data_IF_384339922528
#
_entry.id   IF_384339922528
#
_cell.length_a   1.000
_cell.length_b   1.000
_cell.length_c   1.000
_cell.angle_alpha   90.00
_cell.angle_beta   90.00
_cell.angle_gamma   90.00
#
_symmetry.space_group_name_H-M   'P 1'
#
loop_
_entity.id
_entity.type
_entity.pdbx_description
1 polymer ?
#
# COMPACT_ATOMS: atom_id res chain seq x y z
N UNK A 1 -4.84 4.85 62.26
CA UNK A 1 -3.06 4.45 62.77
C UNK A 1 -2.28 4.80 61.30
N UNK A 2 -1.89 6.28 60.86
CA UNK A 2 -0.54 6.71 61.89
C UNK A 2 0.40 5.99 60.58
N UNK A 3 0.95 6.15 59.96
CA UNK A 3 1.65 6.90 59.40
C UNK A 3 3.46 6.74 58.96
N UNK A 4 3.88 6.15 57.95
CA UNK A 4 5.30 6.80 57.76
C UNK A 4 5.58 6.69 56.39
N UNK A 5 6.07 7.80 55.57
CA UNK A 5 6.93 8.46 54.94
C UNK A 5 7.93 7.74 54.37
N UNK A 6 8.17 8.31 53.31
CA UNK A 6 9.99 8.57 52.79
C UNK A 6 10.39 7.37 51.77
N UNK A 7 11.28 7.45 50.87
CA UNK A 7 12.08 8.09 50.25
C UNK A 7 12.23 7.48 48.71
N UNK A 8 12.58 8.11 47.75
CA UNK A 8 13.86 8.26 47.02
C UNK A 8 14.23 8.78 45.41
N UNK A 9 14.46 9.55 45.34
CA UNK A 9 14.72 10.25 44.05
C UNK A 9 15.82 9.15 42.97
N UNK A 10 16.02 8.87 41.78
CA UNK A 10 16.59 8.97 40.50
C UNK A 10 16.02 9.60 39.29
N UNK A 11 16.89 10.79 39.01
CA UNK A 11 16.36 11.84 38.24
C UNK A 11 17.21 11.01 36.71
N UNK A 12 16.92 10.81 35.75
CA UNK A 12 17.43 10.22 34.86
C UNK A 12 17.90 11.48 33.82
N UNK A 13 19.17 12.00 33.80
CA UNK A 13 19.54 13.29 33.13
C UNK A 13 18.68 12.55 31.55
N UNK A 14 18.09 13.17 30.80
CA UNK A 14 18.39 13.40 29.61
C UNK A 14 19.38 13.92 28.89
N UNK A 15 20.44 12.85 28.64
CA UNK A 15 21.93 13.45 27.82
C UNK A 15 21.07 13.59 26.44
N UNK A 16 20.72 14.50 26.26
CA UNK A 16 20.56 16.09 24.57
C UNK A 16 21.99 16.46 24.06
N UNK A 17 22.90 15.73 23.78
CA UNK A 17 24.28 16.18 22.81
C UNK A 17 24.88 14.89 22.04
N UNK A 18 23.75 15.14 20.62
CA UNK A 18 25.26 14.95 19.58
C UNK A 18 24.79 15.95 18.59
N UNK A 19 25.31 17.36 18.97
CA UNK A 19 25.26 18.16 17.51
C UNK A 19 26.35 17.45 16.73
N UNK A 20 25.89 16.87 15.73
CA UNK A 20 26.76 16.81 14.55
C UNK A 20 26.79 17.86 14.01
N UNK A 21 27.74 18.55 13.58
CA UNK A 21 28.85 19.75 12.71
C UNK A 21 28.06 19.27 11.20
N UNK A 22 26.66 19.83 11.12
CA UNK A 22 27.08 19.86 9.51
C UNK A 22 28.02 20.65 8.89
N UNK A 23 29.08 20.00 8.79
CA UNK A 23 29.99 20.36 8.07
C UNK A 23 29.87 20.58 6.22
N UNK A 24 29.81 21.88 5.92
CA UNK A 24 29.56 22.16 4.58
C UNK A 24 30.51 21.41 3.33
N UNK A 25 30.23 20.47 2.93
CA UNK A 25 31.20 20.15 1.91
C UNK A 25 31.05 20.48 0.59
N UNK A 26 32.52 21.33 0.30
CA UNK A 26 31.94 22.38 -0.85
C UNK A 26 31.89 21.67 -2.06
N UNK A 27 30.83 22.26 -2.98
CA UNK A 27 31.08 21.98 -4.29
C UNK A 27 32.21 22.08 -5.22
N UNK A 28 32.34 20.43 -5.62
CA UNK A 28 33.53 20.14 -6.56
C UNK A 28 32.36 19.78 -7.65
N UNK A 29 32.62 21.00 -8.69
CA UNK A 29 32.47 20.41 -10.72
C UNK A 29 33.54 19.94 -11.12
N UNK A 30 33.40 19.07 -11.44
CA UNK A 30 34.13 18.45 -12.47
C UNK A 30 33.37 17.81 -13.26
N UNK A 31 33.60 17.87 -14.76
CA UNK A 31 33.11 17.27 -16.07
C UNK A 31 32.41 15.74 -15.82
N UNK A 32 31.13 15.34 -16.71
CA UNK A 32 31.15 14.52 -17.86
C UNK A 32 31.72 13.26 -18.07
N UNK A 33 30.95 12.14 -17.41
CA UNK A 33 30.98 10.87 -17.87
C UNK A 33 29.96 10.28 -17.79
N UNK A 34 29.43 9.51 -19.37
CA UNK A 34 27.80 8.76 -18.90
C UNK A 34 27.26 8.30 -18.03
N UNK A 35 27.45 8.32 -16.91
CA UNK A 35 26.54 7.52 -15.83
C UNK A 35 25.45 7.87 -15.16
N UNK A 36 24.73 6.90 -15.28
CA UNK A 36 23.17 6.80 -14.90
C UNK A 36 23.30 7.24 -13.65
N UNK A 37 23.25 8.54 -12.94
CA UNK A 37 22.33 8.81 -11.31
C UNK A 37 21.51 8.23 -11.38
N UNK A 38 21.13 6.77 -10.94
CA UNK A 38 19.90 6.63 -10.14
C UNK A 38 19.84 7.25 -8.83
N UNK A 39 18.98 8.60 -8.93
CA UNK A 39 18.92 9.65 -7.98
C UNK A 39 17.45 8.87 -6.82
N UNK A 40 18.02 8.04 -6.25
CA UNK A 40 17.29 7.63 -5.55
C UNK A 40 16.18 8.57 -4.94
N UNK A 41 15.36 9.27 -5.11
CA UNK A 41 14.65 9.79 -4.22
C UNK A 41 14.01 9.64 -2.91
N UNK A 42 14.76 9.69 -1.61
CA UNK A 42 14.23 9.02 -0.50
C UNK A 42 13.34 9.87 -0.15
N UNK A 43 11.75 9.69 0.04
CA UNK A 43 10.45 10.11 -0.51
C UNK A 43 10.68 10.08 1.25
N UNK A 44 10.96 10.99 1.87
CA UNK A 44 11.07 10.98 3.22
C UNK A 44 9.79 11.85 3.96
N UNK A 45 9.27 12.34 3.29
CA UNK A 45 8.07 13.22 3.14
C UNK A 45 6.52 12.31 3.79
N UNK A 46 6.40 11.04 3.40
CA UNK A 46 5.41 10.41 3.31
C UNK A 46 4.86 10.13 4.83
N UNK A 47 5.31 9.78 5.48
CA UNK A 47 5.04 8.75 6.77
C UNK A 47 5.59 10.09 8.39
N UNK A 48 4.43 11.58 8.13
CA UNK A 48 5.39 12.63 9.37
C UNK A 48 3.85 12.01 10.03
N UNK A 49 4.42 12.20 11.66
CA UNK A 49 2.87 11.61 12.79
C UNK A 49 1.52 12.46 11.82
N UNK A 50 1.43 13.76 11.57
CA UNK A 50 0.27 14.04 11.50
C UNK A 50 -0.29 13.91 9.70
N UNK A 51 0.93 12.68 9.10
CA UNK A 51 0.40 12.55 8.36
C UNK A 51 -0.11 10.56 8.05
N UNK A 52 0.03 10.24 8.96
CA UNK A 52 -0.51 8.94 9.67
C UNK A 52 -1.52 8.96 10.50
N UNK A 53 -1.92 10.02 11.30
CA UNK A 53 -3.00 10.18 11.91
C UNK A 53 -4.25 10.49 10.86
N UNK A 54 -4.10 11.55 9.87
CA UNK A 54 -4.87 11.94 8.66
C UNK A 54 -5.07 10.47 8.15
N UNK A 55 -4.47 9.66 7.71
CA UNK A 55 -4.34 8.95 6.91
C UNK A 55 -5.55 7.38 7.25
N UNK A 56 -4.92 7.16 8.65
CA UNK A 56 -5.81 6.56 9.69
C UNK A 56 -7.34 6.57 9.94
N UNK A 57 -7.56 7.78 10.06
CA UNK A 57 -9.31 8.86 9.96
C UNK A 57 -9.59 8.27 8.82
N UNK A 58 -9.30 8.69 7.43
CA UNK A 58 -9.77 8.70 6.26
C UNK A 58 -10.11 7.28 6.21
N UNK A 59 -9.24 6.05 6.20
CA UNK A 59 -9.18 4.70 5.88
C UNK A 59 -10.17 4.22 7.16
N UNK A 60 -10.51 4.43 8.14
CA UNK A 60 -11.37 4.14 9.03
C UNK A 60 -12.47 4.46 8.92
N UNK A 61 -12.57 5.94 8.31
CA UNK A 61 -14.11 6.39 8.07
C UNK A 61 -14.23 5.61 6.65
N UNK A 62 -14.09 5.35 6.23
CA UNK A 62 -14.23 4.48 4.55
C UNK A 62 -14.74 3.18 5.09
N UNK A 63 -13.62 2.72 5.97
CA UNK A 63 -14.38 1.38 6.77
C UNK A 63 -15.97 1.31 7.38
N UNK A 64 -15.77 1.88 7.74
CA UNK A 64 -17.19 2.27 8.54
C UNK A 64 -18.13 2.83 7.91
N UNK A 65 -17.66 3.36 6.87
CA UNK A 65 -18.88 3.63 5.82
C UNK A 65 -19.13 2.37 4.93
N UNK A 66 -18.48 1.70 4.37
CA UNK A 66 -18.64 0.42 3.64
C UNK A 66 -19.07 -0.80 4.42
N UNK A 67 -18.60 -1.06 5.73
CA UNK A 67 -18.81 -2.31 6.23
C UNK A 67 -19.99 -1.86 7.56
N UNK A 68 -20.70 -0.52 7.82
CA UNK A 68 -21.41 -0.40 8.56
C UNK A 68 -21.39 -0.44 10.27
N UNK A 69 -19.99 -0.69 10.53
CA UNK A 69 -19.60 -0.57 11.82
C UNK A 69 -19.75 0.67 12.54
N UNK A 70 -19.89 0.39 14.22
CA UNK A 70 -20.15 1.17 15.53
C UNK A 70 -19.11 2.46 15.45
N UNK A 71 -19.36 3.87 16.15
CA UNK A 71 -18.15 4.42 16.32
C UNK A 71 -17.39 3.90 17.30
N UNK A 72 -16.97 2.87 18.15
CA UNK A 72 -16.22 2.22 19.16
C UNK A 72 -15.33 1.54 18.27
N UNK A 73 -16.22 0.33 17.14
CA UNK A 73 -14.77 -0.41 16.13
C UNK A 73 -14.11 0.64 15.49
N UNK A 74 -14.85 1.79 14.68
CA UNK A 74 -14.08 2.69 14.13
C UNK A 74 -13.26 3.70 14.61
N UNK A 75 -13.36 3.37 16.14
CA UNK A 75 -11.57 4.57 16.53
C UNK A 75 -11.06 3.02 17.20
N UNK A 76 -11.43 1.76 16.92
CA UNK A 76 -10.04 0.55 17.46
C UNK A 76 -9.46 0.76 15.82
N UNK A 77 -10.15 0.27 14.90
CA UNK A 77 -9.60 0.46 13.51
C UNK A 77 -8.73 1.56 12.72
N UNK A 78 -9.40 2.85 13.63
CA UNK A 78 -8.32 3.82 13.63
C UNK A 78 -6.78 3.71 14.49
N UNK A 79 -6.82 3.22 15.63
CA UNK A 79 -5.71 2.99 16.15
C UNK A 79 -5.07 1.88 15.65
N UNK A 80 -5.96 1.23 14.74
CA UNK A 80 -4.19 -0.36 14.48
C UNK A 80 -3.66 0.70 12.99
N UNK A 81 -4.42 1.65 12.48
CA UNK A 81 -3.80 1.95 10.82
C UNK A 81 -2.84 3.15 11.49
N UNK A 82 -2.70 3.98 12.60
CA UNK A 82 -1.98 4.34 13.44
C UNK A 82 -0.99 3.82 13.57
N UNK A 83 -1.06 3.15 14.44
CA UNK A 83 -0.02 2.00 14.93
C UNK A 83 0.69 1.08 13.28
N UNK A 84 0.00 0.66 12.62
CA UNK A 84 0.60 0.02 11.32
C UNK A 84 1.16 1.56 10.62
N UNK A 85 0.68 2.54 10.51
CA UNK A 85 1.87 3.62 9.84
C UNK A 85 3.22 3.82 10.47
N UNK A 86 2.73 3.60 11.79
CA UNK A 86 4.21 4.21 12.81
C UNK A 86 5.47 2.91 12.68
N UNK A 87 4.83 1.88 12.54
CA UNK A 87 6.05 0.80 12.12
C UNK A 87 6.37 0.98 10.85
N UNK A 88 5.63 1.16 10.16
CA UNK A 88 5.99 2.01 8.87
C UNK A 88 7.14 2.41 8.37
N UNK A 89 6.98 3.75 9.16
CA UNK A 89 8.00 5.16 9.51
C UNK A 89 8.84 4.73 9.77
N UNK A 90 8.98 3.23 11.01
CA UNK A 90 10.50 2.95 11.63
C UNK A 90 10.72 2.37 10.68
N UNK A 91 10.43 1.56 9.90
CA UNK A 91 10.80 0.39 8.65
C UNK A 91 11.41 1.06 8.07
N UNK A 92 11.12 2.50 7.27
CA UNK A 92 11.52 3.27 6.31
C UNK A 92 13.30 3.97 7.19
N UNK A 93 13.13 4.66 8.32
CA UNK A 93 14.09 4.86 8.68
C UNK A 93 15.55 3.69 9.12
N UNK A 94 14.91 2.13 9.62
CA UNK A 94 15.68 1.13 9.81
C UNK A 94 16.33 0.52 8.60
N UNK A 95 15.68 0.39 7.36
CA UNK A 95 15.91 -0.08 6.25
C UNK A 95 16.11 0.69 5.34
N UNK A 96 17.28 1.90 5.07
CA UNK A 96 16.78 3.25 4.43
C UNK A 96 18.10 2.52 3.32
N UNK A 97 18.68 1.77 3.46
CA UNK A 97 20.06 1.38 2.42
C UNK A 97 19.56 -0.49 1.96
N UNK A 98 18.66 -0.92 2.48
CA UNK A 98 18.33 -2.84 1.93
C UNK A 98 16.77 -2.28 1.92
N UNK A 99 16.32 -2.63 0.58
CA UNK A 99 15.52 -2.74 0.03
C UNK A 99 14.81 -3.62 0.04
N UNK A 100 15.39 -4.68 0.15
CA UNK A 100 14.81 -6.21 0.22
C UNK A 100 14.14 -6.68 1.56
N UNK A 101 15.32 -6.30 2.68
CA UNK A 101 14.94 -6.22 4.06
C UNK A 101 13.72 -5.42 4.43
N UNK A 102 13.60 -4.04 3.58
CA UNK A 102 12.56 -3.51 4.39
C UNK A 102 11.07 -4.11 3.57
N UNK A 103 10.83 -4.75 2.22
CA UNK A 103 9.96 -5.43 1.95
C UNK A 103 9.18 -6.47 2.45
N UNK A 104 10.37 -7.33 2.98
CA UNK A 104 10.58 -8.56 4.07
C UNK A 104 9.97 -7.92 5.15
N UNK A 105 10.07 -6.53 5.81
CA UNK A 105 9.42 -6.40 7.15
C UNK A 105 8.20 -5.60 7.27
N UNK A 106 8.12 -4.80 5.58
CA UNK A 106 6.82 -4.53 5.68
C UNK A 106 5.62 -5.50 5.08
N UNK A 107 5.73 -6.47 4.91
CA UNK A 107 4.92 -7.96 4.86
C UNK A 107 4.50 -8.05 6.35
N UNK A 108 5.44 -8.35 7.33
CA UNK A 108 5.15 -8.42 8.72
C UNK A 108 4.27 -7.68 9.11
N UNK A 109 4.45 -6.12 8.99
CA UNK A 109 3.46 -5.37 9.48
C UNK A 109 2.27 -5.48 9.00
N UNK A 110 1.80 -5.81 7.69
CA UNK A 110 0.70 -6.02 7.05
C UNK A 110 0.01 -7.31 7.62
N UNK A 111 0.63 -8.12 7.65
CA UNK A 111 0.26 -9.52 8.70
C UNK A 111 -0.07 -9.48 9.95
N UNK A 112 0.53 -8.37 10.92
CA UNK A 112 0.24 -8.17 12.03
C UNK A 112 -0.96 -7.15 12.01
N UNK A 113 -1.10 -6.30 11.42
CA UNK A 113 -2.34 -5.64 11.04
C UNK A 113 -3.21 -5.70 10.82
N UNK A 114 -3.31 -7.75 10.02
CA UNK A 114 -4.63 -8.14 9.84
C UNK A 114 -4.66 -8.96 10.84
N UNK A 115 -3.97 -9.68 11.72
CA UNK A 115 -4.43 -10.14 13.17
C UNK A 115 -4.89 -8.90 13.70
N UNK A 116 -4.55 -8.11 14.04
CA UNK A 116 -4.88 -6.91 15.03
C UNK A 116 -6.29 -6.77 14.83
N UNK A 117 -6.43 -6.66 13.36
CA UNK A 117 -8.12 -6.35 12.75
C UNK A 117 -9.28 -7.54 12.84
N UNK A 118 -8.74 -8.52 12.66
CA UNK A 118 -9.22 -9.89 13.54
C UNK A 118 -10.04 -9.98 14.66
N UNK A 119 -9.24 -9.43 16.09
CA UNK A 119 -10.04 -8.97 16.85
C UNK A 119 -10.09 -8.23 17.30
N UNK A 120 -11.05 -7.20 16.05
CA UNK A 120 -12.06 -5.70 16.65
C UNK A 120 -13.20 -6.29 15.83
N UNK A 121 -13.31 -7.14 14.74
CA UNK A 121 -14.33 -7.27 14.40
C UNK A 121 -15.06 -8.29 15.01
N UNK A 122 -16.63 -8.31 15.31
CA UNK A 122 -17.03 -9.18 16.83
C UNK A 122 -17.97 -10.05 15.90
N UNK A 123 -18.39 -9.40 14.43
CA UNK A 123 -18.87 -10.10 13.34
C UNK A 123 -18.46 -10.44 12.32
N UNK A 124 -18.43 -12.23 12.51
CA UNK A 124 -17.42 -12.73 11.42
C UNK A 124 -17.94 -12.34 9.99
N UNK A 125 -18.93 -11.70 9.95
CA UNK A 125 -18.98 -11.30 8.17
C UNK A 125 -18.32 -9.92 7.88
N UNK A 126 -18.24 -9.20 9.16
CA UNK A 126 -17.52 -8.11 9.10
C UNK A 126 -16.18 -8.31 8.50
N UNK A 127 -15.05 -9.47 9.21
CA UNK A 127 -13.75 -9.90 9.02
C UNK A 127 -13.83 -10.25 7.57
N UNK A 128 -14.48 -11.23 7.02
CA UNK A 128 -14.66 -11.52 5.31
C UNK A 128 -14.81 -10.54 4.61
N UNK A 129 -15.70 -9.43 4.77
CA UNK A 129 -16.05 -8.16 4.01
C UNK A 129 -14.64 -7.51 3.96
N UNK A 130 -13.58 -7.41 5.02
CA UNK A 130 -12.20 -6.69 5.59
C UNK A 130 -11.43 -7.30 4.57
N UNK A 131 -11.22 -8.73 4.62
CA UNK A 131 -10.35 -9.63 3.78
C UNK A 131 -10.38 -9.82 2.06
N UNK A 132 -11.87 -9.50 1.62
CA UNK A 132 -12.08 -9.23 0.44
C UNK A 132 -12.31 -8.14 -0.31
N UNK A 133 -11.56 -7.46 0.81
CA UNK A 133 -11.60 -5.71 0.41
C UNK A 133 -10.13 -5.18 0.97
N UNK A 134 -9.20 -5.94 1.69
CA UNK A 134 -8.12 -5.67 2.39
C UNK A 134 -6.71 -4.38 1.39
N UNK A 135 -6.78 -4.67 -0.02
CA UNK A 135 -6.27 -4.05 -1.08
C UNK A 135 -6.78 -2.31 -1.16
N UNK A 136 -8.13 -2.29 -1.02
CA UNK A 136 -8.94 -0.98 -0.91
C UNK A 136 -8.09 -0.09 0.55
N UNK A 137 -7.71 -0.73 1.28
CA UNK A 137 -7.66 0.07 2.84
C UNK A 137 -6.19 0.16 3.12
N UNK A 138 -5.04 -0.46 1.34
CA UNK A 138 -3.38 0.02 1.95
C UNK A 138 -2.92 1.43 2.22
N UNK A 139 -1.95 1.29 2.80
CA UNK A 139 -1.45 2.73 2.81
C UNK A 139 -1.08 3.95 1.50
N UNK A 140 -0.55 2.72 0.60
CA UNK A 140 -0.77 3.78 -0.66
C UNK A 140 -1.70 4.17 -1.35
N UNK A 141 -2.93 3.57 -1.15
CA UNK A 141 -3.92 4.50 -1.85
C UNK A 141 -4.43 5.46 -1.32
N UNK A 142 -3.58 5.56 0.02
CA UNK A 142 -4.41 7.16 1.08
C UNK A 142 -2.92 8.08 0.80
N UNK A 143 -1.99 7.80 0.08
CA UNK A 143 -0.71 8.73 -0.14
C UNK A 143 -1.02 10.05 -0.27
N UNK A 144 -1.83 10.19 -1.17
CA UNK A 144 -2.07 11.54 -1.30
C UNK A 144 -2.97 12.11 -0.69
N UNK A 145 -2.77 12.70 0.06
CA UNK A 145 -4.04 14.08 0.71
C UNK A 145 -4.43 14.58 -0.51
N UNK A 146 -4.43 15.01 -2.23
CA UNK A 146 -5.19 15.07 -2.98
C UNK A 146 -6.11 14.23 -3.76
N UNK A 147 -6.03 12.89 -3.42
CA UNK A 147 -6.47 11.89 -4.95
C UNK A 147 -8.06 11.35 -4.13
N UNK A 148 -8.10 12.30 -3.02
CA UNK A 148 -9.71 11.85 -3.11
C UNK A 148 -10.59 12.84 -3.39
N UNK A 149 -10.02 14.09 -3.63
CA UNK A 149 -11.13 15.41 -4.42
C UNK A 149 -11.44 15.37 -5.45
N UNK A 150 -11.08 14.36 -6.17
CA UNK A 150 -12.32 14.38 -7.31
C UNK A 150 -12.47 12.96 -8.06
N UNK A 151 -13.67 12.76 -7.23
CA UNK A 151 -14.73 11.86 -7.38
C UNK A 151 -15.84 12.71 -7.73
N UNK A 152 -15.59 13.77 -8.73
CA UNK A 152 -16.36 14.42 -9.45
C UNK A 152 -15.90 15.13 -10.81
N UNK A 153 -16.67 14.27 -11.79
CA UNK A 153 -17.01 15.13 -13.23
C UNK A 153 -15.84 15.84 -14.05
N UNK A 154 -15.44 15.15 -14.92
CA UNK A 154 -14.99 15.79 -16.22
C UNK A 154 -14.36 14.58 -16.79
N UNK A 155 -15.53 13.86 -17.79
CA UNK A 155 -14.39 12.92 -18.71
C UNK A 155 -14.77 13.73 -19.93
N UNK A 156 -13.31 15.16 -20.49
CA UNK A 156 -13.29 15.91 -21.37
C UNK A 156 -13.21 14.91 -22.69
N UNK A 157 -13.62 14.24 -23.18
CA UNK A 157 -12.90 14.02 -24.60
C UNK A 157 -12.83 14.41 -26.09
N UNK A 158 -11.77 14.90 -26.02
CA UNK A 158 -10.88 15.20 -27.09
C UNK A 158 -9.01 15.60 -27.45
N UNK A 159 -8.48 15.00 -27.67
CA UNK A 159 -7.41 15.55 -29.37
C UNK A 159 -6.28 14.37 -28.75
N UNK A 160 -6.65 13.71 -29.68
CA UNK A 160 -5.06 12.93 -30.25
C UNK A 160 -4.01 13.80 -30.76
N UNK A 161 -2.91 13.42 -30.60
CA UNK A 161 -2.04 13.66 -31.68
C UNK A 161 -0.45 12.80 -31.26
N UNK A 162 -0.45 11.53 -31.54
CA UNK A 162 0.19 11.31 -32.62
C UNK A 162 1.82 10.59 -32.33
N UNK A 163 2.28 10.03 -31.01
CA UNK A 163 3.39 9.15 -32.04
C UNK A 163 4.00 7.66 -31.57
N UNK A 164 3.67 6.73 -32.34
CA UNK A 164 4.19 5.56 -32.67
C UNK A 164 4.38 4.81 -31.42
N UNK A 165 4.98 2.94 -31.13
CA UNK A 165 4.22 2.10 -32.34
C UNK A 165 4.10 0.63 -31.29
N UNK A 166 3.25 0.43 -31.43
CA UNK A 166 3.41 -1.60 -31.18
C UNK A 166 1.97 -2.19 -31.22
N UNK A 167 1.53 -2.76 -32.08
CA UNK A 167 0.35 -3.07 -31.88
C UNK A 167 0.40 -4.35 -30.59
N UNK A 168 -0.48 -3.87 -29.89
CA UNK A 168 -1.34 -4.86 -28.94
C UNK A 168 -2.56 -4.86 -29.03
N UNK A 169 -3.52 -5.82 -29.93
CA UNK A 169 -4.87 -6.01 -30.29
C UNK A 169 -5.60 -7.11 -29.17
N UNK A 170 -5.65 -5.67 -28.19
CA UNK A 170 -6.47 -6.59 -27.14
C UNK A 170 -7.97 -6.14 -27.23
N UNK A 171 -8.23 -7.19 -28.23
CA UNK A 171 -10.13 -6.58 -28.33
C UNK A 171 -10.64 -6.86 -27.14
N UNK A 172 -11.46 -5.97 -26.39
CA UNK A 172 -12.28 -5.95 -25.40
C UNK A 172 -13.83 -5.55 -25.99
N UNK A 173 -14.42 -6.16 -26.31
CA UNK A 173 -15.66 -6.12 -26.21
C UNK A 173 -16.30 -5.68 -24.92
N UNK A 174 -16.65 -4.44 -24.92
CA UNK A 174 -17.55 -4.18 -23.51
C UNK A 174 -18.66 -5.25 -23.34
N UNK A 175 -19.26 -5.04 -22.02
CA UNK A 175 -20.13 -5.75 -21.86
C UNK A 175 -20.33 -6.29 -20.17
N UNK A 176 -20.53 -4.28 -19.74
CA UNK A 176 -21.53 -4.25 -18.37
C UNK A 176 -21.02 -5.44 -17.23
N UNK A 177 -20.62 -4.91 -16.08
CA UNK A 177 -21.09 -5.47 -15.07
C UNK A 177 -22.13 -5.47 -14.22
N UNK A 178 -22.45 -7.24 -14.07
CA UNK A 178 -23.11 -7.38 -13.06
C UNK A 178 -22.48 -8.37 -11.57
N UNK A 179 -22.51 -8.48 -10.81
CA UNK A 179 -22.18 -9.03 -9.72
C UNK A 179 -21.91 -10.38 -9.98
N UNK A 180 -21.45 -11.13 -9.25
CA UNK A 180 -20.41 -12.63 -9.59
C UNK A 180 -19.34 -13.11 -9.78
N UNK A 181 -18.71 -13.92 -9.11
CA UNK A 181 -17.35 -14.01 -9.43
C UNK A 181 -17.28 -15.35 -10.62
N UNK A 182 -17.59 -14.89 -11.65
CA UNK A 182 -17.20 -15.81 -12.86
C UNK A 182 -16.03 -14.73 -13.96
N UNK A 183 -15.38 -15.47 -13.94
CA UNK A 183 -14.33 -14.75 -15.16
C UNK A 183 -14.99 -15.25 -16.96
N UNK A 184 -16.01 -14.74 -17.35
CA UNK A 184 -16.27 -14.91 -18.42
C UNK A 184 -15.98 -15.76 -19.73
N UNK A 185 -14.51 -15.04 -19.75
CA UNK A 185 -13.55 -15.15 -20.78
C UNK A 185 -12.39 -14.35 -20.49
N UNK A 186 -11.31 -14.93 -20.36
CA UNK A 186 -9.80 -14.95 -20.43
C UNK A 186 -8.68 -15.43 -21.22
N UNK A 187 -7.75 -14.49 -22.30
CA UNK A 187 -6.96 -14.92 -23.06
C UNK A 187 -6.10 -13.99 -22.70
N UNK A 188 -4.85 -14.50 -22.13
CA UNK A 188 -3.41 -13.80 -21.87
C UNK A 188 -2.10 -14.32 -22.36
N UNK A 189 -1.00 -13.80 -22.94
CA UNK A 189 0.09 -14.66 -23.29
C UNK A 189 0.90 -14.24 -22.53
N UNK A 190 2.05 -14.90 -21.55
CA UNK A 190 2.92 -14.89 -21.08
C UNK A 190 4.04 -14.46 -21.93
N UNK A 191 4.93 -13.56 -21.51
CA UNK A 191 6.58 -13.32 -21.84
C UNK A 191 7.02 -14.51 -22.75
N UNK A 192 7.18 -15.89 -22.04
CA UNK A 192 7.86 -16.72 -21.92
C UNK A 192 7.14 -17.44 -23.09
N UNK A 193 6.39 -16.98 -23.80
CA UNK A 193 5.28 -17.07 -25.16
C UNK A 193 3.97 -18.60 -24.82
N UNK A 194 3.92 -18.74 -23.35
CA UNK A 194 2.99 -19.31 -23.24
C UNK A 194 1.69 -18.85 -22.98
N UNK A 195 0.03 -19.25 -23.52
CA UNK A 195 -1.25 -18.63 -23.64
C UNK A 195 -1.89 -19.47 -22.74
N UNK A 196 -2.49 -18.64 -21.95
CA UNK A 196 -3.61 -19.40 -20.72
C UNK A 196 -4.96 -18.90 -21.69
N UNK A 197 -6.16 -19.47 -21.58
CA UNK A 197 -7.51 -19.09 -21.83
C UNK A 197 -8.45 -19.90 -21.04
N UNK A 198 -9.01 -19.31 -20.41
CA UNK A 198 -10.56 -19.59 -19.66
C UNK A 198 -11.56 -19.07 -20.53
N UNK A 199 -12.68 -20.08 -20.33
CA UNK A 199 -13.57 -19.85 -21.18
C UNK A 199 -15.15 -19.94 -20.34
N UNK A 200 -15.64 -19.31 -20.64
CA UNK A 200 -17.20 -18.80 -20.23
C UNK A 200 -17.74 -20.15 -18.72
N UNK A 201 -17.34 -21.35 -19.16
CA UNK A 201 -17.96 -22.38 -18.85
C UNK A 201 -16.58 -23.10 -17.37
N UNK A 202 -15.32 -22.08 -17.24
CA UNK A 202 -14.47 -22.34 -16.51
C UNK A 202 -13.25 -23.28 -16.71
N UNK A 203 -13.55 -23.64 -18.05
CA UNK A 203 -12.43 -24.86 -18.68
C UNK A 203 -11.17 -23.70 -19.04
N UNK A 204 -10.39 -24.39 -18.23
CA UNK A 204 -8.91 -23.69 -18.00
C UNK A 204 -8.37 -24.51 -19.66
N UNK A 205 -7.79 -23.50 -20.56
CA UNK A 205 -6.78 -23.80 -21.99
C UNK A 205 -5.33 -23.44 -21.86
N UNK A 206 -4.41 -24.35 -21.17
CA UNK A 206 -2.54 -23.92 -21.06
C UNK A 206 -2.32 -24.00 -22.40
N UNK A 207 -1.73 -23.68 -23.27
CA UNK A 207 -1.09 -23.50 -24.30
C UNK A 207 1.10 -23.53 -23.53
N UNK A 208 1.38 -23.93 -23.86
CA UNK A 208 2.99 -23.36 -23.63
C UNK A 208 3.63 -23.01 -24.98
N UNK A 209 5.27 -23.02 -24.56
CA UNK A 209 5.82 -21.55 -25.45
C UNK A 209 6.22 -23.14 -26.59
N UNK A 210 6.26 -24.21 -26.47
CA UNK A 210 6.54 -25.61 -27.04
C UNK A 210 5.54 -25.79 -28.42
N UNK A 211 4.01 -25.68 -27.57
CA UNK A 211 3.11 -25.35 -28.63
C UNK A 211 2.05 -26.54 -28.00
N UNK A 212 2.33 -27.43 -26.56
CA UNK A 212 1.80 -28.63 -26.00
C UNK A 212 0.47 -27.77 -25.38
N UNK A 213 -0.38 -28.28 -25.07
CA UNK A 213 -1.83 -27.87 -25.11
C UNK A 213 -2.29 -28.79 -23.85
N UNK A 214 -2.64 -28.47 -22.46
CA UNK A 214 -2.92 -28.89 -21.31
C UNK A 214 -4.31 -28.13 -20.97
N UNK A 215 -5.12 -28.88 -20.99
CA UNK A 215 -6.73 -28.72 -20.42
C UNK A 215 -6.85 -28.93 -19.23
N UNK A 216 -7.10 -28.22 -18.33
CA UNK A 216 -7.96 -27.75 -16.92
C UNK A 216 -9.09 -28.47 -17.07
#
# INVERSE_FOLDING_TARGET
MKKTLLILSAAAAFMTASCSENKTADTATTSADGTTTTTTTTTTTSYTPEAIERRADRIAADMATKMKFDDATRTKVRTIYVTRGQRIAELQNKYASDTMGMAAAMRGVYTDTDAEMKTIFTDPTQYSAYESSRTDYMDDRYMDDNAMSSSDSNMDTTSMSSSSSSDMSTTSSTGTMESGAGVSKMKAKAEDGSKIKIKDNGKVKTKDADGEKTKM
#
